data_IF_562442831034
#
_entry.id   IF_562442831034
#
_cell.length_a   1.000
_cell.length_b   1.000
_cell.length_c   1.000
_cell.angle_alpha   90.00
_cell.angle_beta   90.00
_cell.angle_gamma   90.00
#
_symmetry.space_group_name_H-M   'P 1'
#
loop_
_entity.id
_entity.type
_entity.pdbx_description
1 polymer ?
#
# COMPACT_ATOMS: atom_id res chain seq x y z
N UNK A 1 4.40 -3.17 -16.46
CA UNK A 1 4.39 -3.79 -15.18
C UNK A 1 3.74 -2.41 -14.29
N UNK A 2 3.18 -1.38 -14.64
CA UNK A 2 1.99 -0.27 -14.23
C UNK A 2 0.51 -0.76 -13.50
N UNK A 3 0.28 -1.72 -14.03
CA UNK A 3 -1.26 -2.48 -13.76
C UNK A 3 -0.91 -3.13 -12.73
N UNK A 4 0.02 -4.61 -12.55
CA UNK A 4 0.47 -5.42 -12.01
C UNK A 4 0.81 -4.86 -10.53
N UNK A 5 1.66 -3.70 -10.59
CA UNK A 5 2.22 -2.96 -9.61
C UNK A 5 0.80 -2.27 -8.60
N UNK A 6 -0.03 -1.94 -9.92
CA UNK A 6 -1.40 -0.82 -9.03
C UNK A 6 -2.32 -2.32 -8.53
N UNK A 7 -2.37 -3.71 -8.45
CA UNK A 7 -3.32 -4.57 -8.51
C UNK A 7 -2.69 -4.96 -7.19
N UNK A 8 -1.10 -5.33 -7.01
CA UNK A 8 -0.77 -5.44 -6.17
C UNK A 8 -0.60 -4.76 -5.06
N UNK A 9 -0.50 -3.49 -5.16
CA UNK A 9 -0.65 -2.34 -4.26
C UNK A 9 -1.99 -2.33 -3.50
N UNK A 10 -3.06 -2.46 -4.27
CA UNK A 10 -4.22 -3.06 -3.98
C UNK A 10 -4.62 -3.92 -3.17
N UNK A 11 -3.67 -5.11 -3.86
CA UNK A 11 -4.05 -6.33 -2.93
C UNK A 11 -3.28 -6.04 -1.37
N UNK A 12 -2.40 -5.69 -1.28
CA UNK A 12 -1.93 -4.80 0.12
C UNK A 12 -2.53 -4.32 1.32
N UNK A 13 -3.12 -3.04 0.82
CA UNK A 13 -4.14 -2.52 1.20
C UNK A 13 -5.22 -3.24 1.31
N UNK A 14 -6.01 -4.08 0.99
CA UNK A 14 -6.84 -4.79 1.19
C UNK A 14 -6.19 -5.16 2.53
N UNK A 15 -5.41 -6.32 2.24
CA UNK A 15 -4.78 -6.98 3.69
C UNK A 15 -4.80 -5.97 4.84
N UNK A 16 -4.12 -5.16 5.13
CA UNK A 16 -3.43 -4.01 6.01
C UNK A 16 -5.10 -3.73 6.62
N UNK A 17 -6.00 -3.13 5.85
CA UNK A 17 -6.90 -2.34 6.23
C UNK A 17 -8.54 -2.51 5.46
N UNK A 18 -8.65 -3.87 5.19
CA UNK A 18 -9.82 -4.49 5.01
C UNK A 18 -10.51 -5.80 5.25
N UNK A 19 -9.20 -6.40 5.89
CA UNK A 19 -9.70 -7.65 6.33
C UNK A 19 -10.36 -7.81 7.42
N UNK A 20 -10.68 -7.05 8.10
CA UNK A 20 -11.65 -7.67 9.49
C UNK A 20 -13.29 -7.23 8.40
N UNK A 21 -13.15 -6.33 7.47
CA UNK A 21 -14.59 -5.97 7.03
C UNK A 21 -14.63 -7.08 5.86
N UNK A 22 -13.97 -7.49 5.59
CA UNK A 22 -13.92 -8.73 4.59
C UNK A 22 -13.89 -10.19 5.08
N UNK A 23 -14.12 -10.10 6.26
CA UNK A 23 -14.18 -11.47 7.41
C UNK A 23 -12.52 -12.46 7.15
N UNK A 24 -11.50 -11.96 7.04
CA UNK A 24 -10.35 -12.27 6.69
C UNK A 24 -9.61 -13.23 8.30
N UNK A 25 -9.04 -14.39 8.03
CA UNK A 25 -8.86 -14.62 9.76
C UNK A 25 -7.19 -13.64 9.89
N UNK A 26 -6.99 -13.13 10.54
CA UNK A 26 -6.25 -11.77 11.00
C UNK A 26 -4.68 -12.72 11.01
N UNK A 27 -4.57 -13.74 11.80
CA UNK A 27 -3.15 -14.46 11.38
C UNK A 27 -2.75 -15.12 10.38
N UNK A 28 -3.42 -15.31 9.53
CA UNK A 28 -3.82 -15.38 8.06
C UNK A 28 -2.95 -14.39 7.31
N UNK A 29 -3.68 -13.25 7.48
CA UNK A 29 -3.72 -11.94 6.92
C UNK A 29 -1.56 -11.42 7.17
N UNK A 30 -1.67 -11.59 8.49
CA UNK A 30 -0.50 -11.06 8.60
C UNK A 30 0.35 -11.99 8.21
N UNK A 31 0.33 -13.26 8.01
CA UNK A 31 1.34 -14.30 7.62
C UNK A 31 1.22 -13.92 5.72
N UNK A 32 0.24 -14.19 5.23
CA UNK A 32 0.30 -13.28 3.80
C UNK A 32 0.93 -12.01 3.63
N UNK A 33 1.04 -11.13 4.21
CA UNK A 33 1.93 -9.81 4.36
C UNK A 33 3.27 -10.30 4.36
N UNK A 34 3.75 -11.04 5.15
CA UNK A 34 4.71 -11.33 5.71
C UNK A 34 5.39 -12.02 4.57
N UNK A 35 4.98 -13.08 3.94
CA UNK A 35 5.21 -13.36 2.67
C UNK A 35 5.34 -13.22 1.33
N UNK A 36 5.01 -12.24 1.40
CA UNK A 36 4.61 -11.13 0.40
C UNK A 36 5.76 -10.62 0.03
N UNK A 37 5.57 -9.89 1.39
CA UNK A 37 6.62 -8.75 1.52
C UNK A 37 8.58 -9.28 1.17
N UNK A 38 8.96 -11.02 2.10
CA UNK A 38 9.63 -11.55 1.83
C UNK A 38 9.69 -11.99 0.13
N UNK A 39 8.52 -11.75 -0.74
CA UNK A 39 8.83 -12.48 -2.05
C UNK A 39 9.08 -11.27 -2.75
N UNK A 40 8.70 -9.38 -2.61
CA UNK A 40 8.69 -8.38 -3.33
C UNK A 40 10.45 -8.16 -2.76
N UNK A 41 11.31 -8.80 -1.25
CA UNK A 41 12.28 -8.12 -1.24
C UNK A 41 13.69 -8.89 -1.91
N UNK A 42 13.42 -10.33 -1.73
CA UNK A 42 13.89 -11.17 -2.28
C UNK A 42 14.03 -11.75 -3.83
N UNK A 43 12.67 -11.73 -4.25
CA UNK A 43 12.62 -12.36 -5.52
C UNK A 43 12.35 -11.49 -6.65
N UNK A 44 11.83 -10.79 -6.20
CA UNK A 44 11.11 -9.78 -7.52
C UNK A 44 13.11 -8.54 -8.38
N UNK A 45 12.16 -8.39 -9.08
CA UNK A 45 13.18 -7.98 -9.90
C UNK A 45 13.46 -6.32 -9.78
N UNK A 46 14.48 -5.38 -9.68
CA UNK A 46 14.41 -4.13 -9.34
C UNK A 46 13.43 -3.31 -10.33
N UNK A 47 12.76 -3.30 -11.11
CA UNK A 47 12.08 -2.95 -12.13
C UNK A 47 10.66 -2.81 -11.82
N UNK A 48 10.63 -4.20 -10.99
CA UNK A 48 9.50 -4.95 -10.28
C UNK A 48 9.06 -3.86 -8.83
N UNK A 49 10.06 -3.89 -8.12
CA UNK A 49 10.05 -3.18 -6.88
C UNK A 49 9.74 -1.73 -7.54
N UNK A 50 10.76 -0.87 -8.12
CA UNK A 50 10.78 0.41 -9.29
C UNK A 50 9.03 0.62 -9.11
N UNK A 51 8.46 -0.59 -10.26
CA UNK A 51 6.87 0.16 -10.02
C UNK A 51 5.88 -0.39 -9.09
N UNK A 52 6.45 -1.09 -7.71
CA UNK A 52 5.57 -0.81 -6.90
C UNK A 52 5.56 0.40 -5.94
N UNK A 53 7.21 1.16 -6.19
CA UNK A 53 7.27 2.01 -5.44
C UNK A 53 6.53 3.43 -5.76
N UNK A 54 6.86 3.34 -7.38
CA UNK A 54 5.90 4.28 -8.27
C UNK A 54 4.20 4.15 -7.77
N UNK A 55 3.93 3.31 -7.89
CA UNK A 55 2.29 3.08 -7.24
C UNK A 55 2.27 3.51 -6.56
N UNK A 56 2.41 3.28 -5.37
CA UNK A 56 2.22 3.78 -3.97
C UNK A 56 2.60 5.24 -3.87
N UNK A 57 3.46 5.65 -4.72
CA UNK A 57 3.66 7.33 -4.53
C UNK A 57 2.98 7.71 -5.74
N UNK A 58 1.92 7.21 -6.70
CA UNK A 58 1.69 7.90 -7.39
C UNK A 58 -0.34 8.06 -6.59
N UNK A 59 -0.35 7.19 -5.74
CA UNK A 59 -1.46 6.75 -4.99
C UNK A 59 -1.40 7.54 -3.72
N UNK A 60 -0.24 7.82 -3.22
CA UNK A 60 -0.45 8.80 -2.09
C UNK A 60 -0.37 10.17 -2.34
N UNK A 61 0.31 10.82 -3.85
CA UNK A 61 0.03 11.87 -4.34
C UNK A 61 -1.57 11.88 -4.97
N UNK A 62 -2.45 11.05 -5.37
CA UNK A 62 -3.67 11.29 -5.07
C UNK A 62 -4.81 11.32 -3.72
N UNK A 63 -4.32 11.32 -3.23
CA UNK A 63 -5.04 11.22 -1.69
C UNK A 63 -4.30 12.29 -1.30
N UNK A 64 -3.16 13.07 -1.44
CA UNK A 64 -2.47 14.41 -1.25
C UNK A 64 -3.22 15.88 -1.97
N UNK A 65 -3.70 15.00 -3.12
CA UNK A 65 -4.32 16.25 -4.10
C UNK A 65 -5.27 17.49 -3.42
N UNK A 66 -4.76 19.00 -3.92
CA UNK A 66 -5.56 19.92 -3.38
C UNK A 66 -6.91 19.59 -3.45
N UNK A 67 -7.71 20.33 -2.98
CA UNK A 67 -9.35 20.25 -3.16
C UNK A 67 -9.68 20.81 -4.72
N UNK A 68 -10.83 19.47 -5.06
CA UNK A 68 -11.11 20.06 -6.49
C UNK A 68 -12.36 21.01 -6.75
N UNK A 69 -12.65 21.66 -7.93
CA UNK A 69 -13.33 22.77 -8.13
C UNK A 69 -14.56 22.97 -7.40
N UNK A 70 -15.19 21.57 -6.38
CA UNK A 70 -16.56 21.25 -5.24
C UNK A 70 -16.06 21.02 -3.58
N UNK A 71 -14.37 21.87 -3.84
CA UNK A 71 -14.29 21.56 -2.00
C UNK A 71 -13.89 20.30 -1.77
N UNK A 72 -14.11 19.26 -3.09
CA UNK A 72 -13.94 17.63 -2.14
C UNK A 72 -12.13 17.54 -2.09
N UNK A 73 -11.68 17.46 -1.41
CA UNK A 73 -10.44 16.43 -0.92
C UNK A 73 -10.04 15.15 -0.51
N UNK A 74 -10.06 14.29 -1.08
CA UNK A 74 -9.46 12.80 -0.25
C UNK A 74 -9.07 12.74 0.76
N UNK A 75 -7.92 13.90 0.80
CA UNK A 75 -6.85 13.96 2.08
C UNK A 75 -7.44 13.69 3.19
N UNK A 76 -8.81 14.45 3.72
CA UNK A 76 -9.80 14.19 4.73
C UNK A 76 -10.32 12.74 5.07
N UNK A 77 -10.30 11.78 4.54
CA UNK A 77 -10.21 10.05 4.54
C UNK A 77 -9.16 9.09 4.64
N UNK A 78 -8.04 10.28 4.25
CA UNK A 78 -6.87 9.47 4.76
C UNK A 78 -6.39 9.36 6.04
N UNK A 79 -6.70 7.94 6.79
CA UNK A 79 -5.85 8.06 7.89
C UNK A 79 -4.36 7.83 8.31
N UNK A 80 -3.83 8.44 9.16
CA UNK A 80 -2.13 8.40 9.49
C UNK A 80 -1.42 6.76 8.73
N UNK A 81 -2.60 5.85 9.61
CA UNK A 81 -1.58 4.53 9.03
C UNK A 81 -1.41 4.17 7.90
N UNK A 82 -2.53 4.55 6.96
CA UNK A 82 -3.22 4.33 5.52
C UNK A 82 -1.68 5.17 4.97
N UNK A 83 -1.51 6.73 5.41
CA UNK A 83 -0.34 7.38 4.94
C UNK A 83 0.91 7.01 5.02
N UNK A 84 1.03 6.31 6.16
CA UNK A 84 2.65 5.65 6.70
C UNK A 84 2.97 4.45 5.98
N UNK A 85 2.17 3.69 5.41
CA UNK A 85 1.76 2.93 4.62
C UNK A 85 2.76 3.02 3.13
N UNK A 86 1.54 4.09 2.82
CA UNK A 86 1.93 4.24 1.61
C UNK A 86 3.33 5.01 1.28
N UNK A 87 3.88 5.75 2.55
CA UNK A 87 5.27 6.14 2.40
C UNK A 87 6.48 5.12 2.42
N UNK A 88 6.58 4.29 3.33
CA UNK A 88 6.66 3.25 4.03
C UNK A 88 7.32 2.44 2.15
N UNK A 89 6.12 1.83 1.57
CA UNK A 89 6.31 1.41 0.35
C UNK A 89 7.30 2.10 -1.02
N UNK A 90 6.40 3.21 -0.93
CA UNK A 90 6.94 4.81 -1.48
C UNK A 90 8.57 4.71 -1.40
N UNK A 91 8.93 4.63 -0.17
CA UNK A 91 10.44 4.73 0.60
C UNK A 91 11.34 3.61 -0.44
N UNK A 92 10.21 1.92 -0.43
CA UNK A 92 11.03 0.95 -0.69
C UNK A 92 11.20 0.02 0.88
N UNK A 93 10.54 0.38 1.42
CA UNK A 93 10.32 -0.72 3.00
C UNK A 93 8.49 -1.36 2.64
N UNK A 94 8.77 -2.73 2.37
CA UNK A 94 7.89 -3.13 2.23
C UNK A 94 6.89 -4.10 3.01
N UNK A 95 7.17 -4.22 4.03
CA UNK A 95 6.71 -5.22 5.59
C UNK A 95 6.18 -3.90 5.99
N UNK A 96 6.02 -2.67 5.47
CA UNK A 96 4.77 -1.90 6.12
C UNK A 96 5.38 -1.05 7.07
N UNK A 97 4.78 -0.16 7.83
CA UNK A 97 5.08 0.42 9.65
C UNK A 97 5.40 -0.49 10.29
N UNK A 98 6.85 -0.56 10.96
CA UNK A 98 6.90 -1.49 12.28
C UNK A 98 5.76 -1.32 13.25
N UNK A 99 4.89 -2.53 13.57
CA UNK A 99 3.77 -2.88 14.76
C UNK A 99 4.61 -2.08 16.15
N UNK A 100 4.24 -1.10 16.01
CA UNK A 100 4.68 -0.81 17.92
C UNK A 100 3.89 -1.52 18.64
#
# INVERSE_FOLDING_TARGET
>A
MQNLADCLLNYLWTLNFSSDDIGFDEDWAVKEIESLSYDIEHNFTDAERQALKDSASRSLARWLREPDEHGYTPRKLLKSEKRNFLECIASGKFSGPELS
#
